data_IF_942197209134
#
_entry.id   IF_942197209134
#
_cell.length_a   1.000
_cell.length_b   1.000
_cell.length_c   1.000
_cell.angle_alpha   90.00
_cell.angle_beta   90.00
_cell.angle_gamma   90.00
#
_symmetry.space_group_name_H-M   'P 1'
#
loop_
_entity.id
_entity.type
_entity.pdbx_description
1 polymer ?
#
# COMPACT_ATOMS: atom_id res chain seq x y z
N UNK A 1 -30.42 12.45 -5.37
CA UNK A 1 -30.32 12.94 -4.00
C UNK A 1 -30.54 14.40 -4.33
N UNK A 2 -30.62 15.30 -3.42
CA UNK A 2 -30.82 16.40 -3.66
C UNK A 2 -28.93 17.02 -2.94
N UNK A 3 -28.10 17.28 -4.06
CA UNK A 3 -26.85 17.07 -4.02
C UNK A 3 -26.62 18.81 -3.86
N UNK A 4 -27.45 19.18 -4.86
CA UNK A 4 -27.27 20.54 -5.47
C UNK A 4 -27.73 21.89 -3.60
N UNK A 5 -29.14 21.37 -3.36
CA UNK A 5 -29.75 21.62 -2.19
C UNK A 5 -28.82 21.55 -1.11
N UNK A 6 -27.42 20.64 -0.78
CA UNK A 6 -26.82 19.84 0.33
C UNK A 6 -25.61 20.89 0.03
N UNK A 7 -24.72 21.44 -1.23
CA UNK A 7 -23.97 21.66 -1.92
C UNK A 7 -24.41 23.85 -1.97
N UNK A 8 -25.25 23.94 -1.92
CA UNK A 8 -26.12 25.36 -1.80
C UNK A 8 -25.73 25.88 -0.45
N UNK A 9 -26.40 24.72 0.67
CA UNK A 9 -26.71 25.32 2.38
C UNK A 9 -25.24 25.46 2.27
N UNK A 10 -24.01 24.18 2.35
CA UNK A 10 -22.57 24.54 2.72
C UNK A 10 -22.21 25.51 2.24
N UNK A 11 -22.28 26.30 0.92
CA UNK A 11 -22.02 27.38 0.50
C UNK A 11 -22.09 28.52 0.78
N UNK A 12 -23.24 28.96 1.65
CA UNK A 12 -24.17 29.62 2.05
C UNK A 12 -23.55 30.12 3.55
N UNK A 13 -22.91 29.10 3.79
CA UNK A 13 -22.50 28.52 5.62
C UNK A 13 -20.84 29.43 5.73
N UNK A 14 -20.61 30.93 5.85
CA UNK A 14 -19.28 31.73 6.70
C UNK A 14 -18.77 31.66 4.96
N UNK A 15 -19.03 32.05 4.07
CA UNK A 15 -18.20 32.11 2.85
C UNK A 15 -17.68 30.58 2.09
N UNK A 16 -18.18 29.69 2.44
CA UNK A 16 -17.44 28.45 2.26
C UNK A 16 -16.65 27.89 2.64
N UNK A 17 -15.87 28.13 4.65
CA UNK A 17 -15.41 27.82 4.86
C UNK A 17 -15.44 26.10 5.57
N UNK A 18 -16.98 25.89 5.72
CA UNK A 18 -17.72 24.56 5.96
C UNK A 18 -17.15 23.21 4.63
N UNK A 19 -17.45 24.24 3.34
CA UNK A 19 -17.12 23.45 2.58
C UNK A 19 -15.87 22.80 1.97
N UNK A 20 -14.32 23.55 2.07
CA UNK A 20 -13.76 23.69 2.68
C UNK A 20 -12.77 23.12 3.31
N UNK A 21 -13.27 22.96 4.23
CA UNK A 21 -12.73 21.75 5.74
C UNK A 21 -13.09 20.40 5.33
N UNK A 22 -14.84 20.17 4.68
CA UNK A 22 -15.29 18.61 4.21
C UNK A 22 -14.73 18.09 3.54
N UNK A 23 -14.09 18.98 2.48
CA UNK A 23 -13.49 18.76 0.99
C UNK A 23 -11.72 18.24 1.39
N UNK A 24 -11.57 18.97 2.54
CA UNK A 24 -9.71 18.78 2.99
C UNK A 24 -10.26 17.19 3.73
N UNK A 25 -11.25 17.22 4.58
CA UNK A 25 -10.90 16.04 5.50
C UNK A 25 -11.29 15.16 4.47
N UNK A 26 -12.11 15.17 3.22
CA UNK A 26 -12.64 13.67 2.21
C UNK A 26 -11.39 13.76 1.68
N UNK A 27 -10.81 14.70 1.19
CA UNK A 27 -8.85 13.94 0.49
C UNK A 27 -8.12 13.39 1.41
N UNK A 28 -8.63 13.91 2.81
CA UNK A 28 -7.12 13.73 3.92
C UNK A 28 -7.97 12.11 3.96
N UNK A 29 -8.87 11.70 4.33
CA UNK A 29 -9.10 10.91 4.39
C UNK A 29 -9.21 9.45 3.43
N UNK A 30 -10.07 9.75 1.99
CA UNK A 30 -10.42 9.12 1.24
C UNK A 30 -8.46 8.79 0.14
N UNK A 31 -7.95 9.97 -0.01
CA UNK A 31 -6.73 10.15 -0.44
C UNK A 31 -5.21 9.71 0.14
N UNK A 32 -5.58 9.01 1.54
CA UNK A 32 -4.66 8.00 2.23
C UNK A 32 -5.28 7.15 2.70
N UNK A 33 -6.07 6.31 2.20
CA UNK A 33 -6.68 5.21 2.31
C UNK A 33 -5.61 4.38 1.94
N UNK A 34 -4.66 3.64 1.27
CA UNK A 34 -3.77 3.00 1.19
C UNK A 34 -2.45 3.04 1.87
N UNK A 35 -2.17 4.60 2.26
CA UNK A 35 -1.03 4.87 3.12
C UNK A 35 -1.78 4.46 4.49
N UNK A 36 -2.46 4.64 5.28
CA UNK A 36 -3.12 4.40 6.53
C UNK A 36 -3.39 2.61 6.60
N UNK A 37 -3.37 1.88 5.21
CA UNK A 37 -3.62 0.47 5.50
C UNK A 37 -2.09 -0.24 5.16
N UNK A 38 -1.36 0.28 4.61
CA UNK A 38 0.20 0.13 4.58
C UNK A 38 0.86 0.33 5.98
N UNK A 39 0.47 0.78 6.65
CA UNK A 39 1.15 1.29 7.88
C UNK A 39 0.43 -0.04 8.80
N UNK A 40 -0.91 0.01 9.13
CA UNK A 40 -1.61 -0.78 10.28
C UNK A 40 -1.33 -2.30 9.69
N UNK A 41 -1.15 -2.49 8.36
CA UNK A 41 -1.30 -4.07 8.02
C UNK A 41 0.19 -4.48 8.42
N UNK A 42 1.47 -3.48 8.00
CA UNK A 42 2.36 -3.68 9.04
C UNK A 42 3.11 -3.80 9.73
N UNK A 43 2.47 -2.97 10.73
CA UNK A 43 2.50 -3.07 12.25
C UNK A 43 1.78 -4.78 12.51
N UNK A 44 0.51 -4.70 12.17
CA UNK A 44 -0.56 -5.72 12.18
C UNK A 44 0.41 -7.44 12.12
N UNK A 45 1.50 -6.91 11.02
CA UNK A 45 2.48 -8.28 10.61
C UNK A 45 3.30 -8.02 11.50
N UNK A 46 3.72 -7.34 11.83
CA UNK A 46 5.20 -6.96 12.89
C UNK A 46 4.69 -7.52 14.31
N UNK A 47 3.24 -7.30 15.20
CA UNK A 47 3.17 -7.94 16.18
C UNK A 47 2.63 -9.20 16.25
N UNK A 48 2.17 -9.93 14.87
CA UNK A 48 1.57 -11.27 14.83
C UNK A 48 2.88 -11.84 15.38
N UNK A 49 4.26 -11.35 14.50
CA UNK A 49 5.38 -12.57 14.55
C UNK A 49 6.16 -12.35 15.91
N UNK A 50 5.88 -11.59 16.77
CA UNK A 50 6.82 -11.21 18.05
C UNK A 50 8.25 -10.75 17.99
N UNK A 51 8.52 -9.75 17.03
CA UNK A 51 9.72 -9.03 16.40
C UNK A 51 9.61 -8.62 17.79
N UNK A 52 10.82 -8.13 18.59
CA UNK A 52 11.24 -6.99 19.34
C UNK A 52 11.41 -5.34 18.39
N UNK A 53 11.64 -5.54 17.41
CA UNK A 53 11.00 -4.07 16.22
C UNK A 53 10.36 -3.99 15.23
N UNK A 54 9.00 -4.13 15.36
CA UNK A 54 7.71 -3.85 14.84
C UNK A 54 7.92 -2.48 13.91
N UNK A 55 8.69 -1.53 14.40
CA UNK A 55 8.61 -0.33 13.71
C UNK A 55 9.48 -0.46 12.16
N UNK A 56 9.90 -1.70 11.97
CA UNK A 56 10.64 -1.95 10.85
C UNK A 56 10.25 -2.16 9.77
N UNK A 57 8.45 -2.97 9.99
CA UNK A 57 7.86 -3.07 8.76
C UNK A 57 7.10 -2.16 8.10
N UNK A 58 6.30 -1.21 8.89
CA UNK A 58 5.79 0.11 8.24
C UNK A 58 7.31 0.39 7.31
N UNK A 59 8.32 0.84 7.89
CA UNK A 59 9.32 1.38 6.90
C UNK A 59 9.72 0.79 5.59
N UNK A 60 9.91 -0.35 5.73
CA UNK A 60 9.92 -1.22 4.74
C UNK A 60 8.91 -1.59 3.43
N UNK A 61 7.48 -1.46 4.00
CA UNK A 61 6.64 -1.91 3.48
C UNK A 61 6.24 -0.67 2.58
N UNK A 62 6.55 1.00 3.43
CA UNK A 62 6.32 1.93 2.81
C UNK A 62 7.44 2.34 1.85
N UNK A 63 8.87 1.90 1.91
CA UNK A 63 9.71 2.38 0.42
C UNK A 63 9.67 1.39 -0.26
N UNK A 64 9.00 0.19 0.29
CA UNK A 64 8.92 -0.56 -1.18
C UNK A 64 7.69 -0.71 -2.25
N UNK A 65 6.76 0.18 -1.26
CA UNK A 65 5.46 0.66 -1.94
C UNK A 65 5.75 1.95 -3.05
N UNK A 66 6.62 2.72 -2.54
CA UNK A 66 6.87 3.57 -3.28
C UNK A 66 7.65 3.92 -4.33
N UNK A 67 8.89 2.49 -4.05
CA UNK A 67 9.77 2.13 -4.80
C UNK A 67 9.10 1.42 -6.22
N UNK A 68 7.99 0.52 -6.05
CA UNK A 68 7.11 -0.18 -6.94
C UNK A 68 6.27 1.04 -7.61
N UNK A 69 5.92 1.96 -6.62
CA UNK A 69 5.29 2.88 -8.15
C UNK A 69 6.13 4.01 -8.73
N UNK A 70 7.47 4.05 -8.58
CA UNK A 70 8.48 4.98 -9.44
C UNK A 70 8.68 6.18 -8.45
N UNK A 71 8.53 6.00 -7.19
CA UNK A 71 9.00 7.13 -6.18
C UNK A 71 7.93 8.05 -5.91
N UNK A 72 8.36 8.89 -5.15
CA UNK A 72 7.37 10.28 -4.64
C UNK A 72 6.47 11.30 -5.41
N UNK A 73 7.18 11.44 -6.63
CA UNK A 73 6.71 12.34 -8.17
C UNK A 73 5.30 11.36 -7.75
N UNK A 74 4.50 10.53 -7.64
CA UNK A 74 3.12 10.53 -7.97
C UNK A 74 2.52 10.17 -7.06
N UNK A 75 2.84 10.83 -5.74
CA UNK A 75 2.47 10.62 -4.55
C UNK A 75 0.94 11.08 -4.39
N UNK A 76 0.58 11.63 -5.05
CA UNK A 76 -0.59 12.33 -4.69
C UNK A 76 -1.82 11.58 -5.82
N UNK A 77 -1.35 10.81 -6.01
CA UNK A 77 -1.96 9.40 -7.09
C UNK A 77 -2.15 8.07 -6.14
N UNK A 78 -0.95 7.71 -5.93
CA UNK A 78 -0.41 6.45 -5.35
C UNK A 78 -1.51 6.10 -4.09
N UNK A 79 -1.55 6.93 -3.39
CA UNK A 79 -2.35 6.89 -2.05
C UNK A 79 -3.97 6.88 -2.21
N UNK A 80 -4.19 7.17 -3.69
CA UNK A 80 -6.06 7.24 -3.39
C UNK A 80 -6.91 5.68 -3.56
N UNK A 81 -7.84 5.45 -3.12
CA UNK A 81 -8.54 4.22 -2.94
C UNK A 81 -8.02 3.14 -3.97
N UNK A 82 -7.81 3.37 -5.11
CA UNK A 82 -7.98 2.81 -7.15
C UNK A 82 -6.53 1.91 -6.10
N UNK A 83 -5.55 2.30 -5.60
CA UNK A 83 -4.25 1.40 -4.99
C UNK A 83 -4.55 1.12 -3.81
N UNK A 84 -5.50 0.90 -3.45
CA UNK A 84 -5.75 -0.39 -1.62
C UNK A 84 -4.90 -1.58 -1.98
N UNK A 85 -5.71 -1.84 -2.70
CA UNK A 85 -5.36 -3.72 -3.63
C UNK A 85 -4.02 -3.77 -3.93
N UNK A 86 -3.26 -2.61 -4.12
CA UNK A 86 -1.80 -2.82 -4.87
C UNK A 86 -0.87 -2.91 -3.57
N UNK A 87 -1.34 -1.70 -2.75
CA UNK A 87 -0.56 -1.41 -1.19
C UNK A 87 -0.43 -2.47 -0.29
N UNK A 88 -1.87 -3.33 -0.40
CA UNK A 88 -2.09 -4.18 0.30
C UNK A 88 -1.19 -5.83 0.47
N UNK A 89 -1.13 -5.89 -1.10
CA UNK A 89 -0.36 -7.10 -2.04
C UNK A 89 1.15 -6.77 -1.44
N UNK A 90 1.71 -5.16 -1.71
CA UNK A 90 3.11 -5.27 -1.71
C UNK A 90 3.29 -5.46 -0.45
N UNK A 91 2.22 -4.75 0.59
CA UNK A 91 2.35 -4.65 2.13
C UNK A 91 3.29 -5.88 2.49
N UNK A 92 1.94 -6.64 2.04
CA UNK A 92 2.20 -8.36 3.31
C UNK A 92 3.51 -9.00 2.29
N UNK A 93 3.36 -8.78 0.77
CA UNK A 93 4.75 -9.22 0.24
C UNK A 93 6.24 -8.90 0.98
N UNK A 94 6.27 -7.34 1.54
CA UNK A 94 7.49 -6.57 1.52
C UNK A 94 7.77 -7.52 3.10
N UNK A 95 6.59 -7.09 3.89
CA UNK A 95 6.78 -8.09 5.26
C UNK A 95 7.35 -8.94 5.54
N UNK A 96 6.94 -9.77 4.36
CA UNK A 96 7.21 -11.46 4.44
C UNK A 96 8.63 -11.45 3.87
N UNK A 97 8.96 -11.14 3.13
CA UNK A 97 10.20 -11.33 2.30
C UNK A 97 11.74 -10.03 3.41
N UNK A 98 10.94 -9.43 4.37
CA UNK A 98 11.43 -8.49 5.28
C UNK A 98 12.15 -9.66 6.53
N UNK A 99 11.29 -10.20 7.02
CA UNK A 99 10.77 -11.06 8.24
C UNK A 99 12.06 -12.32 7.57
N UNK A 100 11.45 -13.33 6.46
CA UNK A 100 12.58 -13.83 5.89
C UNK A 100 14.09 -13.36 5.69
N UNK A 101 14.09 -12.56 5.56
CA UNK A 101 15.64 -11.32 5.09
C UNK A 101 16.08 -11.77 6.77
N UNK A 102 15.42 -11.13 8.01
CA UNK A 102 16.44 -10.86 9.20
C UNK A 102 16.27 -11.82 9.53
N UNK A 103 15.94 -13.30 9.42
CA UNK A 103 15.95 -14.31 9.82
C UNK A 103 17.64 -15.18 9.18
N UNK A 104 17.31 -14.96 7.66
CA UNK A 104 18.62 -15.40 7.15
C UNK A 104 20.03 -14.56 7.29
N UNK A 105 19.74 -13.81 7.76
CA UNK A 105 20.84 -12.10 8.14
C UNK A 105 21.96 -12.76 9.19
N UNK A 106 21.95 -14.11 9.80
CA UNK A 106 23.46 -14.26 10.53
C UNK A 106 24.77 -13.76 10.00
N UNK A 107 24.78 -13.72 8.67
CA UNK A 107 25.82 -12.96 7.89
C UNK A 107 26.08 -11.59 8.48
N UNK A 108 24.80 -10.72 8.69
CA UNK A 108 24.88 -9.18 8.92
C UNK A 108 25.74 -8.97 10.63
N UNK A 109 25.46 -10.31 11.32
CA UNK A 109 26.11 -9.80 12.39
C UNK A 109 27.62 -9.34 12.76
N UNK A 110 28.23 -9.60 11.72
CA UNK A 110 29.64 -8.69 11.57
C UNK A 110 29.51 -7.43 11.50
N UNK A 111 28.55 -6.87 10.96
CA UNK A 111 28.55 -5.53 11.27
C UNK A 111 28.54 -5.01 12.37
N UNK A 112 28.27 -5.48 13.25
CA UNK A 112 28.75 -4.83 14.73
C UNK A 112 29.56 -3.79 15.03
N UNK A 113 28.91 -2.56 15.21
CA UNK A 113 30.71 -1.43 15.45
C UNK A 113 30.31 -1.65 16.98
N UNK A 114 31.67 -2.05 17.27
CA UNK A 114 32.07 -1.97 18.75
C UNK A 114 32.13 -0.62 19.27
N UNK A 115 31.01 -0.32 20.41
CA UNK A 115 30.59 0.69 21.50
C UNK A 115 29.48 1.59 21.08
N UNK A 116 28.43 0.79 20.21
CA UNK A 116 27.44 1.70 19.80
C UNK A 116 26.25 0.77 20.05
N UNK A 117 25.42 1.56 20.58
CA UNK A 117 23.86 1.09 21.24
C UNK A 117 23.41 0.09 20.32
N UNK A 118 22.81 -0.75 20.53
CA UNK A 118 22.10 -1.90 20.42
C UNK A 118 21.09 -1.85 19.39
N UNK A 119 20.31 -0.51 19.24
CA UNK A 119 19.71 -0.48 18.39
C UNK A 119 20.23 0.57 17.49
N UNK A 120 21.27 1.15 17.07
CA UNK A 120 21.56 1.86 16.14
C UNK A 120 22.28 0.13 15.53
N UNK A 121 22.87 -0.38 15.91
CA UNK A 121 23.70 -1.74 14.87
C UNK A 121 22.27 -2.32 14.83
N UNK A 122 21.09 -3.04 15.16
CA UNK A 122 19.99 -2.90 15.19
C UNK A 122 19.53 -2.25 13.91
N UNK A 123 19.35 -0.95 13.67
CA UNK A 123 19.27 -0.49 12.78
C UNK A 123 19.91 -0.18 11.33
N UNK A 124 21.67 -0.38 11.39
CA UNK A 124 22.76 -0.69 10.39
C UNK A 124 21.68 -2.14 9.66
N UNK A 125 21.65 -3.26 10.89
CA UNK A 125 21.16 -4.51 10.27
C UNK A 125 20.39 -4.56 9.40
N UNK A 126 19.07 -3.72 9.58
CA UNK A 126 17.87 -3.55 8.93
C UNK A 126 17.91 -2.67 7.48
N UNK A 127 18.83 -2.16 7.55
CA UNK A 127 18.94 -0.93 6.24
C UNK A 127 19.12 -1.96 5.09
N UNK A 128 20.25 -3.05 4.90
CA UNK A 128 20.48 -3.60 3.94
C UNK A 128 19.05 -4.49 3.31
N UNK A 129 18.36 -5.47 4.10
CA UNK A 129 17.23 -6.26 3.71
C UNK A 129 16.66 -5.19 3.25
N UNK A 130 16.11 -3.65 3.96
CA UNK A 130 15.41 -2.88 3.67
C UNK A 130 15.68 -2.41 1.66
N UNK A 131 16.98 -2.37 1.33
CA UNK A 131 17.57 -1.61 0.34
C UNK A 131 17.28 -2.53 -0.60
N UNK A 132 17.36 -3.60 -0.37
CA UNK A 132 17.30 -5.48 -0.75
C UNK A 132 15.94 -5.53 -1.93
N UNK A 133 14.91 -5.22 -0.62
CA UNK A 133 13.44 -5.23 -0.84
C UNK A 133 12.83 -3.98 -1.61
N UNK A 134 13.47 -3.24 -1.13
CA UNK A 134 12.93 -1.55 -2.20
C UNK A 134 13.47 -1.72 -3.78
N UNK A 135 14.64 -2.21 -3.96
CA UNK A 135 15.49 -2.35 -5.36
C UNK A 135 14.58 -3.41 -5.95
N UNK A 136 13.89 -4.52 -5.38
CA UNK A 136 13.48 -6.12 -5.80
C UNK A 136 12.25 -5.15 -6.25
N UNK A 137 11.11 -4.57 -5.68
CA UNK A 137 9.93 -4.04 -5.91
C UNK A 137 10.23 -2.55 -6.71
N UNK A 138 11.34 -1.88 -6.73
CA UNK A 138 11.55 -1.33 -7.98
C UNK A 138 11.92 -1.83 -9.58
N UNK A 139 12.36 -3.06 -8.93
CA UNK A 139 12.30 -3.25 -10.74
C UNK A 139 11.45 -4.06 -10.90
N UNK A 140 10.44 -4.57 -10.07
CA UNK A 140 8.96 -4.97 -10.82
C UNK A 140 8.30 -4.49 -11.57
N UNK A 141 8.54 -3.14 -10.78
CA UNK A 141 7.45 -1.97 -11.02
C UNK A 141 8.04 -1.52 -12.13
N UNK A 142 9.34 -1.33 -12.48
CA UNK A 142 9.46 -0.13 -13.69
C UNK A 142 9.69 -1.41 -14.56
N UNK A 143 9.49 -2.63 -14.95
CA UNK A 143 9.55 -3.82 -15.55
C UNK A 143 8.23 -3.48 -16.05
N UNK A 144 6.67 -3.43 -15.44
CA UNK A 144 5.72 -3.50 -15.12
C UNK A 144 5.00 -2.49 -15.98
N UNK A 145 5.39 -0.99 -15.39
CA UNK A 145 5.18 0.21 -16.53
C UNK A 145 5.56 0.26 -17.86
N UNK A 146 7.11 -1.14 -17.80
CA UNK A 146 7.56 -0.88 -19.27
C UNK A 146 6.85 -1.90 -20.12
N UNK A 147 6.35 -2.79 -19.67
CA UNK A 147 5.31 -3.62 -20.99
C UNK A 147 3.77 -3.50 -20.78
N UNK A 148 2.81 -2.69 -19.58
CA UNK A 148 1.85 -2.70 -19.87
C UNK A 148 1.43 -0.22 -20.16
N UNK A 149 2.42 0.01 -19.81
CA UNK A 149 2.04 1.14 -19.25
C UNK A 149 1.94 2.06 -18.51
N UNK A 150 2.15 3.31 -18.35
CA UNK A 150 2.15 3.84 -16.71
C UNK A 150 0.31 4.15 -16.66
N UNK A 151 -0.39 3.77 -17.36
CA UNK A 151 -1.79 4.19 -16.71
C UNK A 151 -2.62 2.77 -16.59
N UNK A 152 -1.90 1.63 -16.50
CA UNK A 152 -2.20 0.09 -16.58
C UNK A 152 -2.27 -0.37 -15.16
N UNK A 153 -0.81 0.09 -14.27
CA UNK A 153 -0.66 -0.30 -13.29
C UNK A 153 -1.11 0.15 -12.06
N UNK A 154 -2.32 1.46 -12.19
CA UNK A 154 -3.46 1.91 -11.51
C UNK A 154 -4.47 0.88 -11.36
N UNK A 155 -4.58 0.18 -12.29
CA UNK A 155 -5.58 -0.79 -12.76
C UNK A 155 -5.01 -2.22 -12.69
N UNK A 156 -4.02 -2.24 -11.95
CA UNK A 156 -3.04 -3.34 -12.15
C UNK A 156 -4.01 -4.62 -11.42
N UNK A 157 -4.46 -3.92 -10.12
CA UNK A 157 -5.70 -5.16 -9.35
C UNK A 157 -6.80 -5.48 -9.91
N UNK A 158 -7.30 -4.39 -11.06
CA UNK A 158 -8.42 -4.52 -11.68
C UNK A 158 -8.34 -5.55 -12.75
N UNK A 159 -7.30 -5.35 -13.63
CA UNK A 159 -6.86 -5.72 -14.88
C UNK A 159 -6.57 -7.30 -14.28
N UNK A 160 -6.29 -7.62 -13.21
CA UNK A 160 -6.10 -9.27 -12.98
C UNK A 160 -7.36 -9.83 -12.67
N UNK A 161 -7.94 -8.66 -12.12
CA UNK A 161 -9.60 -9.48 -12.02
C UNK A 161 -10.73 -9.35 -13.32
N UNK A 162 -10.27 -7.70 -14.26
CA UNK A 162 -11.21 -8.43 -15.48
C UNK A 162 -10.66 -9.49 -15.79
N UNK A 163 -9.09 -9.64 -16.32
CA UNK A 163 -9.01 -11.05 -17.46
C UNK A 163 -9.35 -12.32 -16.85
N UNK A 164 -9.46 -12.11 -15.35
CA UNK A 164 -10.33 -13.61 -14.79
C UNK A 164 -12.00 -13.15 -15.54
N UNK A 165 -12.39 -12.45 -14.86
CA UNK A 165 -13.55 -12.24 -15.45
C UNK A 165 -14.22 -12.30 -16.71
N UNK A 166 -13.21 -11.70 -17.65
CA UNK A 166 -13.44 -12.22 -19.14
C UNK A 166 -13.79 -13.75 -19.47
N UNK A 167 -12.67 -13.90 -18.59
CA UNK A 167 -12.79 -15.49 -18.86
C UNK A 167 -13.85 -16.76 -18.46
N UNK A 168 -13.85 -16.30 -17.03
CA UNK A 168 -15.10 -17.12 -16.73
C UNK A 168 -16.69 -16.65 -16.81
N UNK A 169 -16.81 -14.96 -17.58
CA UNK A 169 -17.87 -15.44 -17.65
C UNK A 169 -19.13 -14.67 -18.54
N UNK A 170 -19.41 -14.38 -19.60
CA UNK A 170 -20.99 -14.05 -20.04
C UNK A 170 -22.09 -14.60 -19.71
N UNK A 171 -22.50 -14.47 -18.54
CA UNK A 171 -23.57 -15.83 -18.01
C UNK A 171 -23.29 -15.47 -16.45
N UNK A 172 -24.33 -16.27 -15.82
CA UNK A 172 -25.39 -16.11 -14.81
C UNK A 172 -23.94 -16.58 -13.41
N UNK A 173 -22.79 -17.83 -13.75
CA UNK A 173 -21.72 -18.37 -12.96
C UNK A 173 -20.62 -16.91 -13.13
N UNK A 174 -20.65 -16.20 -13.71
CA UNK A 174 -19.62 -14.83 -14.36
C UNK A 174 -20.19 -13.63 -12.98
N UNK A 175 -21.53 -13.54 -13.17
CA UNK A 175 -21.92 -12.38 -12.41
C UNK A 175 -22.43 -12.59 -10.89
N UNK A 176 -22.23 -14.32 -10.08
CA UNK A 176 -22.70 -14.65 -8.88
C UNK A 176 -20.76 -14.54 -8.76
N UNK A 177 -19.86 -14.96 -9.35
CA UNK A 177 -18.63 -14.82 -8.80
C UNK A 177 -17.98 -13.05 -8.73
N UNK A 178 -18.42 -12.45 -9.31
CA UNK A 178 -18.31 -11.13 -9.74
C UNK A 178 -19.04 -10.53 -8.39
N UNK A 179 -20.00 -11.15 -7.57
CA UNK A 179 -20.91 -10.30 -6.33
C UNK A 179 -20.08 -10.98 -5.25
N UNK A 180 -19.60 -12.64 -5.38
CA UNK A 180 -19.05 -13.04 -4.23
C UNK A 180 -17.66 -12.67 -3.93
N UNK A 181 -16.60 -12.19 -5.04
CA UNK A 181 -15.42 -11.66 -5.15
C UNK A 181 -15.83 -10.19 -4.69
N UNK A 182 -16.82 -9.23 -4.81
CA UNK A 182 -17.17 -7.90 -4.44
C UNK A 182 -17.40 -8.09 -3.17
N UNK A 183 -18.37 -9.23 -2.41
CA UNK A 183 -18.60 -9.02 -1.18
C UNK A 183 -17.17 -9.63 0.01
N UNK A 184 -16.56 -10.62 -0.38
CA UNK A 184 -15.57 -11.18 -0.31
C UNK A 184 -14.32 -9.88 0.31
N UNK A 185 -14.35 -9.05 -0.74
CA UNK A 185 -13.04 -8.07 -0.72
C UNK A 185 -13.47 -6.71 0.16
N UNK A 186 -15.10 -6.65 0.37
CA UNK A 186 -15.45 -5.96 1.24
C UNK A 186 -15.24 -6.27 2.84
N UNK A 187 -15.55 -7.87 2.98
CA UNK A 187 -15.14 -8.29 4.26
C UNK A 187 -14.01 -8.03 4.61
N UNK A 188 -12.51 -7.91 3.81
CA UNK A 188 -11.39 -7.63 4.42
C UNK A 188 -10.91 -5.97 4.17
N UNK A 189 -11.78 -5.46 4.04
CA UNK A 189 -11.58 -3.54 3.93
C UNK A 189 -12.23 -2.33 2.78
#
# INVERSE_FOLDING_TARGET
>A
FPLDAYQSFLTSFHHGALLTVFNSLYEITLNSLALILIITIALSYGQLHALDDVFFYPVVAMISYLAFCGGMEYANEIFHPEWVFTAMCITILSCWLFHKGMHCGRRFEKLHTAGADYTFNKAIQGIFPIAAIALFFAVIGAVLRAQFGEVNITNFGAYLFMGLFEKVGKGLPGALLYVFFAHFLWFFG
#
